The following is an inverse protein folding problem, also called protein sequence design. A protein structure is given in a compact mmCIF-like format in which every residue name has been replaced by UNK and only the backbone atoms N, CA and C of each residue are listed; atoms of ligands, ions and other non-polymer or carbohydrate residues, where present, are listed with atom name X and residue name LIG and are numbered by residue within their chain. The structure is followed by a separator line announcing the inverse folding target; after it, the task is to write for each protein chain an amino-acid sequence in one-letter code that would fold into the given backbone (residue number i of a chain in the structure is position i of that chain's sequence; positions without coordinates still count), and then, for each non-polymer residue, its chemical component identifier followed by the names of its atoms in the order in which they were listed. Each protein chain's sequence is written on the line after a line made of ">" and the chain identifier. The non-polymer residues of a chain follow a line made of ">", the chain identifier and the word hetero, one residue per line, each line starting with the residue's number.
data_IF_774109135248
#
_entry.id   IF_774109135248
#
_cell.length_a   1.000
_cell.length_b   1.000
_cell.length_c   1.000
_cell.angle_alpha   90.00
_cell.angle_beta   90.00
_cell.angle_gamma   90.00
#
_symmetry.space_group_name_H-M   'P 1'
#
loop_
_entity.id
_entity.type
_entity.pdbx_description
1 polymer ?
#
# COMPACT_ATOMS: atom_id res chain seq x y z
N UNK A 1 -10.84 8.02 2.41
CA UNK A 1 -10.62 6.40 2.76
C UNK A 1 -10.89 5.95 4.29
N UNK A 2 -11.05 4.03 3.92
CA UNK A 2 -11.38 3.57 5.62
C UNK A 2 -10.26 3.56 6.10
N UNK A 3 -9.90 4.31 7.46
CA UNK A 3 -8.86 4.08 8.34
C UNK A 3 -8.43 2.71 8.95
N UNK A 4 -7.55 2.00 8.60
CA UNK A 4 -7.69 0.80 8.99
C UNK A 4 -6.06 0.57 9.47
N UNK A 5 -5.76 0.25 11.00
CA UNK A 5 -4.56 0.00 11.13
C UNK A 5 -3.29 -0.74 11.03
N UNK A 6 -3.74 -2.01 10.29
CA UNK A 6 -2.89 -3.25 9.54
C UNK A 6 -2.63 -2.24 8.00
N UNK A 7 -3.70 -1.50 7.41
CA UNK A 7 -2.82 -0.72 6.21
C UNK A 7 -1.38 -0.27 6.47
N UNK A 8 -1.93 1.25 7.72
CA UNK A 8 -0.72 1.95 8.25
C UNK A 8 0.37 0.97 8.24
N UNK A 9 0.75 -0.22 9.31
CA UNK A 9 1.34 -0.63 9.19
C UNK A 9 2.20 -1.69 8.25
N UNK A 10 1.34 -1.98 7.18
CA UNK A 10 1.56 -2.65 5.61
C UNK A 10 2.64 -1.63 4.94
N UNK A 11 1.77 -0.06 4.70
CA UNK A 11 2.19 0.92 4.15
C UNK A 11 3.88 0.85 4.98
N UNK A 12 3.66 1.00 5.92
CA UNK A 12 5.43 1.45 6.86
C UNK A 12 6.22 0.12 6.23
N UNK A 13 5.76 -0.76 6.90
CA UNK A 13 7.19 -2.10 6.39
C UNK A 13 7.16 -2.16 5.09
N UNK A 14 6.50 -1.77 4.47
CA UNK A 14 6.87 -1.82 2.72
C UNK A 14 7.92 -0.72 2.11
N UNK A 15 7.09 0.10 2.57
CA UNK A 15 8.05 1.58 2.70
C UNK A 15 9.78 0.91 3.04
N UNK A 16 10.01 0.79 4.44
CA UNK A 16 10.93 0.01 5.23
C UNK A 16 11.57 -1.23 4.03
N UNK A 17 10.96 -2.09 3.83
CA UNK A 17 11.63 -3.00 2.84
C UNK A 17 11.92 -2.26 1.13
N UNK A 18 11.73 -1.45 1.06
CA UNK A 18 12.27 -1.03 -0.13
C UNK A 18 13.15 -0.54 -0.12
N UNK A 19 13.04 0.72 1.35
CA UNK A 19 14.33 1.39 1.43
C UNK A 19 15.68 0.52 1.50
N UNK A 20 15.45 -0.92 2.21
CA UNK A 20 16.41 -1.66 2.50
C UNK A 20 17.03 -2.72 1.01
N UNK A 21 16.09 -2.88 0.10
CA UNK A 21 16.09 -3.49 -0.70
C UNK A 21 17.37 -2.82 -1.85
N UNK A 22 18.27 -3.28 -2.36
CA UNK A 22 18.70 -3.15 -3.82
C UNK A 22 17.92 -3.30 -4.58
N UNK A 23 16.85 -4.47 -4.74
CA UNK A 23 16.27 -4.59 -6.00
C UNK A 23 14.80 -3.93 -5.73
N UNK A 24 14.60 -3.08 -6.87
CA UNK A 24 13.34 -2.22 -7.34
C UNK A 24 13.41 -2.39 -8.93
N UNK A 25 12.15 -2.73 -9.53
CA UNK A 25 12.33 -2.74 -10.68
C UNK A 25 10.62 -2.99 -11.12
N UNK A 26 10.69 -1.61 -11.80
CA UNK A 26 9.24 -1.59 -12.60
C UNK A 26 9.28 -2.23 -13.95
N UNK A 27 7.84 -2.88 -13.91
CA UNK A 27 7.43 -4.12 -14.60
C UNK A 27 8.18 -5.70 -13.77
N UNK A 28 8.85 -5.90 -13.37
CA UNK A 28 8.54 -7.06 -12.17
C UNK A 28 7.47 -6.96 -11.16
N UNK A 29 6.95 -7.62 -11.29
CA UNK A 29 5.46 -7.54 -10.86
C UNK A 29 5.58 -8.26 -9.21
N UNK A 30 6.76 -8.70 -8.62
CA UNK A 30 6.92 -9.02 -7.60
C UNK A 30 8.05 -7.72 -6.83
N UNK A 31 8.64 -6.80 -7.71
CA UNK A 31 9.55 -5.96 -6.71
C UNK A 31 9.29 -4.70 -7.56
N UNK A 32 8.36 -4.08 -8.33
CA UNK A 32 7.04 -2.99 -8.21
C UNK A 32 6.51 -2.41 -7.16
N UNK A 33 6.03 -1.64 -7.10
CA UNK A 33 5.42 -0.18 -6.06
C UNK A 33 4.24 -1.27 -5.25
N UNK A 34 3.00 -2.31 -5.74
CA UNK A 34 2.19 -2.94 -5.82
C UNK A 34 2.66 -4.61 -4.86
N UNK A 35 3.80 -4.51 -5.91
CA UNK A 35 5.11 -5.86 -5.54
C UNK A 35 5.32 -5.85 -3.92
N UNK A 36 6.17 -4.56 -3.43
CA UNK A 36 6.46 -4.40 -2.31
C UNK A 36 5.20 -4.44 -1.33
N UNK A 37 4.35 -3.84 -1.60
CA UNK A 37 3.08 -3.93 -0.90
C UNK A 37 2.39 -5.76 -0.64
N UNK A 38 2.79 -6.76 -1.71
CA UNK A 38 1.63 -7.74 -1.64
C UNK A 38 3.07 -8.31 -0.86
N UNK A 39 3.98 -8.63 -0.82
CA UNK A 39 5.45 -9.11 -0.51
C UNK A 39 4.70 -8.43 1.04
N UNK A 40 4.53 -8.14 1.98
CA UNK A 40 4.00 -7.48 3.25
C UNK A 40 2.39 -8.27 3.68
N UNK A 41 1.65 -8.19 2.80
CA UNK A 41 0.51 -8.51 3.32
C UNK A 41 0.34 -10.43 3.26
N UNK A 42 0.98 -10.91 1.77
CA UNK A 42 0.68 -12.28 1.76
C UNK A 42 1.61 -12.70 1.97
N UNK A 43 3.20 -12.62 2.54
CA UNK A 43 4.07 -13.28 2.93
C UNK A 43 4.94 -13.93 1.80
N UNK A 44 4.14 -13.77 -0.26
CA UNK A 44 4.74 -14.33 -0.68
C UNK A 44 6.05 -13.45 -1.04
N UNK A 45 7.24 -14.43 -1.65
CA UNK A 45 8.70 -14.02 -2.20
C UNK A 45 7.99 -12.83 -3.55
N UNK A 46 9.32 -12.48 -3.53
CA UNK A 46 9.16 -11.65 -5.71
C UNK A 46 8.82 -12.63 -6.23
N UNK A 47 9.25 -13.60 -6.35
CA UNK A 47 9.26 -14.45 -7.34
C UNK A 47 7.86 -15.28 -7.25
N UNK A 48 7.31 -15.94 -6.29
CA UNK A 48 6.16 -16.48 -6.29
C UNK A 48 4.79 -15.26 -7.19
N UNK A 49 5.00 -13.82 -6.58
CA UNK A 49 4.19 -12.92 -6.96
C UNK A 49 3.94 -12.80 -8.71
N UNK A 50 5.43 -12.75 -8.79
CA UNK A 50 5.73 -12.42 -10.38
C UNK A 50 4.91 -13.58 -10.90
N UNK A 51 5.62 -14.76 -10.59
CA UNK A 51 4.49 -16.06 -11.50
C UNK A 51 3.15 -15.89 -11.13
N UNK A 52 2.63 -15.94 -10.27
CA UNK A 52 1.14 -15.57 -10.06
C UNK A 52 0.72 -14.55 -11.24
N UNK A 53 1.22 -13.64 -11.23
CA UNK A 53 0.82 -12.42 -12.52
C UNK A 53 1.03 -12.44 -13.30
N UNK A 54 1.76 -13.70 -13.69
CA UNK A 54 2.73 -13.74 -15.50
C UNK A 54 1.21 -14.63 -16.26
N UNK A 55 0.43 -15.13 -15.56
CA UNK A 55 -0.16 -15.94 -16.17
C UNK A 55 -1.65 -14.98 -17.13
N UNK A 56 -1.11 -13.76 -16.63
CA UNK A 56 -2.01 -12.59 -17.71
C UNK A 56 -0.74 -11.53 -17.94
N UNK A 57 -1.31 -10.94 -19.39
CA UNK A 57 -0.24 -10.06 -19.79
C UNK A 57 -0.92 -8.49 -18.62
N UNK A 58 0.30 -7.61 -18.35
CA UNK A 58 -0.18 -6.84 -18.31
C UNK A 58 0.33 -6.01 -16.28
N UNK A 59 0.42 -5.11 -16.24
CA UNK A 59 1.14 -4.16 -14.65
C UNK A 59 0.14 -4.36 -13.75
N UNK A 60 -0.09 -4.18 -12.42
CA UNK A 60 -1.12 -3.90 -11.47
C UNK A 60 -1.87 -3.66 -11.68
N UNK A 61 -2.16 -1.93 -12.30
CA UNK A 61 -3.14 -1.45 -12.80
C UNK A 61 -4.43 -2.28 -13.97
N UNK A 62 -3.37 -2.96 -14.86
CA UNK A 62 -4.10 -3.28 -16.00
C UNK A 62 -4.73 -4.93 -15.35
N UNK A 63 -3.80 -5.90 -14.42
CA UNK A 63 -4.76 -6.88 -13.68
C UNK A 63 -5.93 -6.26 -12.78
N UNK A 64 -5.65 -5.30 -11.98
CA UNK A 64 -6.81 -4.81 -11.12
C UNK A 64 -8.00 -4.57 -11.99
N UNK A 65 -7.50 -4.29 -13.22
CA UNK A 65 -9.18 -3.95 -14.41
C UNK A 65 -9.90 -5.46 -14.17
N UNK A 66 -9.03 -6.14 -14.70
CA UNK A 66 -9.50 -7.33 -15.20
C UNK A 66 -9.98 -8.11 -13.70
N UNK A 67 -9.82 -7.70 -12.44
CA UNK A 67 -10.00 -8.83 -11.21
C UNK A 67 -11.22 -9.27 -11.73
N UNK A 68 -11.37 -10.36 -11.25
CA UNK A 68 -12.88 -11.28 -11.04
C UNK A 68 -11.88 -12.40 -9.62
N UNK A 69 -13.03 -12.25 -8.24
CA UNK A 69 -12.70 -12.95 -7.62
C UNK A 69 -12.73 -14.35 -7.24
N UNK A 70 -13.99 -15.09 -8.34
CA UNK A 70 -13.93 -16.38 -8.73
C UNK A 70 -13.77 -16.87 -10.04
N UNK A 71 -12.61 -16.30 -10.32
CA UNK A 71 -11.84 -16.46 -11.84
C UNK A 71 -10.97 -17.92 -11.37
N UNK A 72 -10.59 -18.41 -10.23
CA UNK A 72 -9.87 -19.34 -9.48
C UNK A 72 -8.49 -19.45 -9.92
N UNK A 73 -8.01 -17.78 -10.49
CA UNK A 73 -6.57 -17.27 -11.06
C UNK A 73 -5.85 -16.96 -10.06
N UNK A 74 -4.33 -17.72 -9.85
CA UNK A 74 -3.60 -16.99 -8.65
C UNK A 74 -3.02 -16.21 -8.87
N UNK A 75 -3.24 -15.33 -9.47
CA UNK A 75 -3.31 -13.49 -9.47
C UNK A 75 -4.40 -13.17 -8.50
N UNK A 76 -5.82 -13.24 -9.10
CA UNK A 76 -7.03 -12.82 -8.22
C UNK A 76 -7.26 -13.00 -6.94
N UNK A 77 -6.67 -14.05 -6.13
CA UNK A 77 -6.48 -14.82 -5.15
C UNK A 77 -5.49 -13.80 -4.61
N UNK A 78 -4.48 -13.63 -5.06
CA UNK A 78 -3.42 -12.64 -4.25
C UNK A 78 -4.07 -11.14 -4.27
N UNK A 79 -4.79 -10.56 -5.20
CA UNK A 79 -5.50 -9.43 -5.23
C UNK A 79 -6.57 -9.36 -4.01
N UNK A 80 -7.44 -11.03 -3.87
CA UNK A 80 -8.12 -11.00 -3.04
C UNK A 80 -7.91 -10.72 -1.40
N UNK A 81 -6.82 -11.07 -1.38
CA UNK A 81 -5.64 -11.43 0.01
C UNK A 81 -5.66 -9.72 0.41
N UNK A 82 -5.13 -9.03 -0.75
CA UNK A 82 -4.23 -7.85 -0.71
C UNK A 82 -6.21 -6.85 -0.35
N UNK A 83 -6.96 -6.99 -0.37
CA UNK A 83 -8.41 -6.44 -0.15
C UNK A 83 -8.99 -6.46 0.69
N UNK A 84 -8.70 -7.74 1.66
CA UNK A 84 -9.32 -7.94 2.71
C UNK A 84 -8.44 -6.85 4.10
N UNK A 85 -7.38 -6.29 3.80
CA UNK A 85 -6.19 -6.00 4.24
C UNK A 85 -7.29 -4.28 4.60
N UNK A 86 -8.22 -4.11 3.62
CA UNK A 86 -8.85 -3.07 3.55
C UNK A 86 -8.18 -2.07 2.25
N UNK A 87 -7.26 -2.78 1.37
CA UNK A 87 -7.19 -1.73 0.39
C UNK A 87 -8.22 -2.04 -0.59
N UNK A 88 -8.79 -0.68 -1.12
CA UNK A 88 -9.52 -0.77 -2.62
C UNK A 88 -8.82 -1.42 -3.95
N UNK A 89 -9.61 -1.62 -5.24
CA UNK A 89 -8.62 -2.24 -6.28
C UNK A 89 -7.94 0.14 -6.62
N UNK A 90 -9.10 0.91 -6.52
CA UNK A 90 -8.66 2.31 -6.89
C UNK A 90 -7.61 2.20 -5.72
N UNK A 91 -6.98 1.98 -4.54
CA UNK A 91 -5.82 2.14 -3.54
C UNK A 91 -4.66 1.43 -4.42
N UNK A 92 -4.98 0.21 -5.16
CA UNK A 92 -3.78 -0.71 -5.43
C UNK A 92 -3.57 0.28 -6.71
N UNK A 93 -4.59 0.90 -7.77
CA UNK A 93 -3.89 0.70 -8.90
C UNK A 93 -3.40 2.54 -8.77
N UNK A 94 -3.97 3.90 -7.81
CA UNK A 94 -3.02 5.09 -7.41
C UNK A 94 -1.45 4.59 -7.07
N UNK A 95 -1.63 3.31 -6.15
CA UNK A 95 0.07 2.93 -5.72
C UNK A 95 1.46 2.36 -6.60
N UNK A 96 0.80 2.02 -7.72
CA UNK A 96 1.13 1.28 -8.94
C UNK A 96 1.56 2.46 -9.61
N UNK A 97 0.57 4.06 -10.15
CA UNK A 97 1.09 4.70 -10.88
C UNK A 97 1.98 5.97 -9.92
N UNK A 98 1.51 5.97 -8.58
CA UNK A 98 1.78 6.88 -7.64
C UNK A 98 0.73 8.04 -8.14
N UNK A 99 -0.27 7.84 -8.13
CA UNK A 99 -1.48 8.82 -8.42
C UNK A 99 -2.75 9.63 -7.88
N UNK A 100 -2.35 9.34 -6.60
CA UNK A 100 -3.61 9.27 -5.17
C UNK A 100 -3.42 11.01 -5.19
N UNK A 101 -4.84 11.93 -5.51
CA UNK A 101 -4.78 12.90 -5.17
C UNK A 101 -4.43 13.34 -4.15
N UNK A 102 -5.13 12.68 -3.56
CA UNK A 102 -4.79 12.86 -1.79
C UNK A 102 -3.54 12.87 -0.78
N UNK A 103 -3.07 11.71 -1.89
CA UNK A 103 -1.40 11.59 -1.20
C UNK A 103 -0.62 12.74 -1.67
N UNK A 104 -0.48 12.84 -2.90
CA UNK A 104 0.23 14.40 -3.78
C UNK A 104 0.11 15.47 -3.15
N UNK A 105 -1.03 15.74 -2.70
CA UNK A 105 -1.37 16.93 -2.10
C UNK A 105 -0.42 17.31 -1.01
N UNK A 106 -0.35 15.90 -0.38
CA UNK A 106 0.55 16.17 1.07
C UNK A 106 1.77 15.87 0.83
N UNK A 107 2.12 15.69 0.02
CA UNK A 107 3.83 15.32 -0.44
C UNK A 107 4.36 16.47 -0.33
N UNK A 108 5.93 16.77 -0.09
CA UNK A 108 6.81 18.07 -0.01
C UNK A 108 6.35 18.48 -1.36
N UNK A 109 5.93 20.00 -1.60
CA UNK A 109 5.12 21.15 -2.69
C UNK A 109 6.26 20.98 -3.79
N UNK A 110 7.80 20.86 -3.68
CA UNK A 110 8.72 20.28 -4.69
C UNK A 110 8.33 18.71 -5.62
N UNK A 111 8.06 17.77 -4.61
CA UNK A 111 8.00 16.21 -5.00
C UNK A 111 6.68 15.94 -5.34
N UNK A 112 5.43 16.80 -5.35
CA UNK A 112 4.24 16.53 -5.64
C UNK A 112 3.84 15.65 -7.51
N UNK A 113 4.48 15.57 -8.13
CA UNK A 113 4.78 14.76 -9.46
C UNK A 113 6.15 13.79 -9.05
N UNK A 114 5.62 12.17 -8.85
CA UNK A 114 6.62 11.28 -8.53
C UNK A 114 6.85 11.11 -9.56
N UNK A 115 7.92 9.79 -9.94
CA UNK A 115 7.76 9.01 -11.01
C UNK A 115 7.38 7.29 -10.47
N UNK A 116 6.75 7.09 -10.82
CA UNK A 116 6.25 5.64 -10.43
C UNK A 116 7.29 4.44 -10.72
N UNK A 117 8.49 4.71 -11.69
CA UNK A 117 10.14 3.86 -11.52
C UNK A 117 10.80 4.54 -10.82
N UNK A 118 10.67 5.56 -10.09
CA UNK A 118 11.92 5.95 -8.88
C UNK A 118 11.76 5.24 -7.59
N UNK A 119 12.19 4.58 -7.16
CA UNK A 119 12.48 4.09 -5.83
C UNK A 119 11.99 5.09 -4.83
N UNK A 120 12.77 6.23 -4.88
CA UNK A 120 12.53 7.38 -3.82
C UNK A 120 11.48 7.79 -3.97
N UNK A 121 10.23 7.93 -4.65
CA UNK A 121 9.60 8.75 -4.98
C UNK A 121 8.64 7.56 -4.59
N UNK A 122 8.34 6.19 -4.77
CA UNK A 122 7.52 4.84 -4.76
C UNK A 122 7.58 4.85 -2.80
N UNK A 123 9.13 5.00 -2.11
CA UNK A 123 9.29 5.38 -0.54
C UNK A 123 8.33 6.41 0.23
N UNK A 124 8.60 7.23 -0.53
CA UNK A 124 7.72 9.16 -0.49
C UNK A 124 6.30 8.97 -0.53
N UNK A 125 5.85 8.44 -1.35
CA UNK A 125 4.74 7.91 -1.25
C UNK A 125 3.90 7.23 -0.14
N UNK A 126 4.60 6.17 -0.32
CA UNK A 126 3.76 4.82 0.87
C UNK A 126 4.01 5.73 2.04
N UNK A 127 5.32 6.36 2.76
CA UNK A 127 5.12 7.16 3.87
C UNK A 127 4.58 8.44 4.02
N UNK A 128 3.98 9.15 3.06
CA UNK A 128 3.01 10.12 3.13
C UNK A 128 1.58 9.72 3.33
N UNK A 129 1.42 8.37 2.63
CA UNK A 129 0.25 7.98 2.33
C UNK A 129 -0.08 7.48 3.83
N UNK A 130 0.94 6.20 5.13
CA UNK A 130 1.23 5.82 5.76
C UNK A 130 0.30 6.77 6.94
N UNK A 131 1.56 8.31 6.98
CA UNK A 131 0.98 9.08 7.91
C UNK A 131 -0.31 10.13 7.90
N UNK A 132 -0.93 10.26 6.36
CA UNK A 132 -2.63 10.76 6.07
C UNK A 132 -2.88 9.89 7.34
N UNK A 133 -3.28 8.75 6.83
CA UNK A 133 -4.00 7.76 7.38
C UNK A 133 -3.81 7.46 8.73
N UNK A 134 -2.49 7.17 9.46
CA UNK A 134 -2.01 7.34 10.47
C UNK A 134 -2.76 8.79 11.48
N UNK A 135 -2.80 10.30 10.53
CA UNK A 135 -3.35 11.71 11.23
C UNK A 135 -4.94 11.17 11.37
N UNK A 136 -5.54 10.29 10.27
CA UNK A 136 -7.07 10.28 10.79
C UNK A 136 -7.36 9.30 11.11
N UNK A 137 -6.72 8.57 11.54
CA UNK A 137 -7.16 7.10 12.85
C UNK A 137 -7.32 8.01 13.90
N UNK A 138 -5.82 8.83 14.45
CA UNK A 138 -5.98 9.43 15.48
C UNK A 138 -7.18 10.17 16.02
N UNK A 139 -7.54 11.14 15.01
CA UNK A 139 -8.50 12.05 14.35
C UNK A 139 -10.09 11.00 15.32
N UNK A 140 -10.20 10.07 15.16
CA UNK A 140 -11.47 8.99 15.65
C UNK A 140 -11.13 8.70 17.00
N UNK A 141 -9.62 8.63 17.64
CA UNK A 141 -9.84 8.41 18.87
C UNK A 141 -10.58 9.40 20.39
N UNK A 142 -11.23 8.90 20.99
CA UNK A 142 -11.59 10.36 22.20
C UNK A 142 -10.68 9.20 23.28
N UNK A 143 -10.30 10.09 23.58
CA UNK A 143 -9.48 9.86 25.23
C UNK A 143 -10.17 9.91 25.89
N UNK A 144 -10.96 9.01 27.11
CA UNK A 144 -11.21 9.66 28.95
C UNK A 144 -10.99 10.48 29.19
N UNK A 145 -11.80 11.81 29.67
CA UNK A 145 -11.40 12.56 30.57
C UNK A 145 -10.84 11.62 31.80
N UNK A 146 -9.47 12.22 31.97
CA UNK A 146 -9.00 11.96 33.31
C UNK A 146 -10.22 12.67 34.71
N UNK A 147 -10.74 11.92 35.54
CA UNK A 147 -11.15 12.82 36.36
C UNK A 147 -10.05 12.71 37.62
N UNK A 148 -9.37 14.12 37.86
CA UNK A 148 -8.33 14.33 39.00
C UNK A 148 -8.41 13.83 40.44
N UNK A 149 -10.50 13.82 40.32
CA UNK A 149 -10.59 13.01 41.72
C UNK A 149 -10.40 11.58 42.36
N UNK A 150 -10.34 10.73 41.15
CA UNK A 150 -9.83 9.23 41.28
C UNK A 150 -8.17 8.93 41.01
N UNK A 151 -7.47 9.82 41.67
CA UNK A 151 -5.68 10.28 41.56
C UNK A 151 -5.66 10.01 43.10
N UNK A 152 -6.34 10.08 43.62
CA UNK A 152 -5.91 10.20 45.47
C UNK A 152 -6.83 9.28 46.11
N UNK A 153 -6.41 8.07 46.19
CA UNK A 153 -6.02 7.14 47.50
C UNK A 153 -4.92 6.06 46.88
#
# INVERSE_FOLDING_TARGET
>A
MTTNPVMIETLRRAAARLEKSNDYQWGHMGLCNCGFLAQEITLFTKAEIHKRAMLKPGDWSEQLNDYCPTSGLPMDELISELLKTGFTRENLQNLERLSDPEILKRMPANRQKPKHNVKQDVILYLQTWASYLEAEFLNQIALPEINPALVLD
#
